data_IF_764737722928
#
_entry.id   IF_764737722928
#
_cell.length_a   1.000
_cell.length_b   1.000
_cell.length_c   1.000
_cell.angle_alpha   90.00
_cell.angle_beta   90.00
_cell.angle_gamma   90.00
#
_symmetry.space_group_name_H-M   'P 1'
#
loop_
_entity.id
_entity.type
_entity.pdbx_description
1 polymer ?
#
# COMPACT_ATOMS: atom_id res chain seq x y z
N UNK A 1 23.64 -10.38 28.03
CA UNK A 1 22.61 -9.67 27.52
C UNK A 1 21.77 -9.80 26.44
N UNK A 2 21.97 -10.55 25.16
CA UNK A 2 21.25 -10.22 23.73
C UNK A 2 20.01 -10.80 24.46
N UNK A 3 19.96 -12.18 25.15
CA UNK A 3 18.81 -13.17 25.07
C UNK A 3 18.06 -12.61 26.36
N UNK A 4 18.38 -11.84 27.20
CA UNK A 4 17.21 -10.94 28.31
C UNK A 4 16.93 -9.87 27.40
N UNK A 5 16.80 -9.62 26.49
CA UNK A 5 16.81 -8.09 25.15
C UNK A 5 15.57 -8.90 24.44
N UNK A 6 15.91 -9.90 24.00
CA UNK A 6 14.89 -10.85 22.97
C UNK A 6 13.79 -11.05 23.79
N UNK A 7 13.67 -11.97 25.05
CA UNK A 7 12.82 -12.53 25.99
C UNK A 7 11.87 -10.94 26.52
N UNK A 8 12.79 -9.70 27.07
CA UNK A 8 11.61 -9.05 27.17
C UNK A 8 10.50 -8.30 26.22
N UNK A 9 11.61 -8.54 24.67
CA UNK A 9 10.61 -7.99 23.95
C UNK A 9 9.30 -8.79 23.36
N UNK A 10 9.71 -10.69 23.45
CA UNK A 10 9.07 -11.30 23.30
C UNK A 10 7.73 -10.87 24.68
N UNK A 11 7.91 -10.71 25.69
CA UNK A 11 6.95 -11.40 26.77
C UNK A 11 6.50 -9.47 26.44
N UNK A 12 6.55 -8.46 26.09
CA UNK A 12 6.23 -6.83 25.68
C UNK A 12 5.16 -7.23 24.67
N UNK A 13 5.48 -7.98 23.82
CA UNK A 13 4.33 -8.30 22.57
C UNK A 13 3.50 -9.27 22.94
N UNK A 14 3.64 -10.16 23.61
CA UNK A 14 2.55 -10.95 24.20
C UNK A 14 1.71 -10.25 25.95
N UNK A 15 2.03 -8.93 26.42
CA UNK A 15 1.37 -8.02 27.02
C UNK A 15 0.54 -7.81 26.46
N UNK A 16 1.09 -6.92 25.26
CA UNK A 16 0.34 -5.56 24.77
C UNK A 16 -0.76 -6.40 24.00
N UNK A 17 -0.62 -7.51 23.19
CA UNK A 17 -1.62 -8.66 22.17
C UNK A 17 -2.89 -8.49 23.36
N UNK A 18 -2.23 -9.18 24.71
CA UNK A 18 -3.40 -9.61 25.52
C UNK A 18 -4.45 -8.51 26.36
N UNK A 19 -3.79 -7.26 26.20
CA UNK A 19 -4.66 -5.94 26.88
C UNK A 19 -5.94 -5.60 25.40
N UNK A 20 -5.03 -5.94 24.08
CA UNK A 20 -5.97 -6.07 22.76
C UNK A 20 -7.00 -6.76 22.91
N UNK A 21 -7.23 -7.79 23.51
CA UNK A 21 -8.65 -9.17 23.57
C UNK A 21 -9.45 -8.55 24.58
N UNK A 22 -8.72 -7.66 25.29
CA UNK A 22 -9.92 -6.44 26.34
C UNK A 22 -11.52 -5.72 25.34
N UNK A 23 -11.29 -5.92 24.66
CA UNK A 23 -12.04 -4.62 23.85
C UNK A 23 -13.40 -4.73 23.87
N UNK A 24 -13.70 -6.03 24.28
CA UNK A 24 -15.43 -6.51 23.98
C UNK A 24 -15.82 -6.26 25.22
N UNK A 25 -16.34 -5.57 26.14
CA UNK A 25 -17.31 -5.45 27.54
C UNK A 25 -19.32 -6.10 26.66
N UNK A 26 -18.80 -7.25 27.02
CA UNK A 26 -20.21 -8.04 26.73
C UNK A 26 -21.40 -7.64 27.81
N UNK A 27 -22.43 -7.11 27.41
CA UNK A 27 -23.09 -6.74 28.24
C UNK A 27 -25.14 -7.23 27.98
N UNK A 28 -24.67 -8.06 29.18
CA UNK A 28 -26.14 -8.86 28.91
C UNK A 28 -26.79 -8.25 29.59
N UNK A 29 -28.52 -8.33 28.96
CA UNK A 29 -29.68 -7.70 30.07
C UNK A 29 -30.73 -8.18 29.39
N UNK A 30 -30.97 -8.24 30.83
CA UNK A 30 -32.32 -9.36 31.61
C UNK A 30 -33.73 -8.59 30.78
N UNK A 31 -34.58 -9.74 30.32
CA UNK A 31 -35.82 -9.24 29.67
C UNK A 31 -36.86 -8.43 30.56
N UNK A 32 -36.39 -8.05 31.75
CA UNK A 32 -37.26 -6.81 32.32
C UNK A 32 -36.63 -5.54 31.82
N UNK A 33 -35.57 -5.51 31.37
CA UNK A 33 -35.35 -4.31 30.49
C UNK A 33 -36.52 -4.14 28.99
N UNK A 34 -36.54 -5.09 28.89
CA UNK A 34 -37.33 -4.86 27.44
C UNK A 34 -38.64 -4.42 27.58
N UNK A 35 -39.67 -4.55 28.63
CA UNK A 35 -40.91 -3.96 28.93
C UNK A 35 -40.82 -2.32 29.94
N UNK A 36 -39.13 -1.62 30.17
CA UNK A 36 -39.01 -1.11 31.55
C UNK A 36 -39.26 0.16 30.39
N UNK A 37 -39.59 0.99 31.11
CA UNK A 37 -39.64 2.79 30.92
C UNK A 37 -38.47 3.06 31.46
N UNK A 38 -37.36 2.07 31.60
CA UNK A 38 -36.07 3.09 31.61
C UNK A 38 -35.06 3.94 31.00
N UNK A 39 -34.38 4.44 31.03
CA UNK A 39 -33.43 5.34 29.99
C UNK A 39 -32.76 3.89 28.88
N UNK A 40 -32.49 4.12 27.50
CA UNK A 40 -32.34 3.52 26.55
C UNK A 40 -30.54 3.39 27.30
N UNK A 41 -29.74 2.16 27.11
CA UNK A 41 -29.04 2.09 27.49
C UNK A 41 -27.74 2.54 26.55
N UNK A 42 -26.40 2.96 27.25
CA UNK A 42 -25.35 3.68 26.17
C UNK A 42 -24.52 2.37 25.84
N UNK A 43 -24.47 2.17 24.80
CA UNK A 43 -23.36 1.45 23.93
C UNK A 43 -22.27 2.56 23.02
N UNK A 44 -20.91 1.22 23.06
CA UNK A 44 -20.00 2.24 22.91
C UNK A 44 -19.55 1.23 21.85
N UNK A 45 -18.88 2.03 20.40
CA UNK A 45 -17.75 0.79 19.87
C UNK A 45 -17.25 0.13 20.42
N UNK A 46 -17.40 -1.66 19.99
CA UNK A 46 -16.79 -2.23 20.71
C UNK A 46 -17.63 -3.16 21.41
N UNK A 47 -18.37 -2.83 22.09
CA UNK A 47 -19.34 -3.47 23.09
C UNK A 47 -20.05 -4.62 22.09
N UNK A 48 -20.49 -5.73 22.63
CA UNK A 48 -21.06 -6.92 22.16
C UNK A 48 -22.75 -7.04 23.63
N UNK A 49 -23.28 -7.03 22.28
CA UNK A 49 -24.96 -6.96 22.70
C UNK A 49 -25.32 -8.39 23.14
N UNK A 50 -25.89 -8.68 24.12
CA UNK A 50 -26.89 -10.15 23.99
C UNK A 50 -28.50 -9.78 24.37
N UNK A 51 -28.87 -9.83 23.27
CA UNK A 51 -30.42 -8.96 23.36
C UNK A 51 -31.26 -10.26 23.58
N UNK A 52 -32.31 -10.00 25.30
CA UNK A 52 -33.51 -11.26 25.48
C UNK A 52 -34.29 -10.91 24.22
N UNK A 53 -34.91 -9.58 24.10
CA UNK A 53 -36.01 -9.47 23.36
C UNK A 53 -36.20 -9.68 22.15
N UNK A 54 -36.77 -10.09 21.45
CA UNK A 54 -37.46 -10.00 20.25
C UNK A 54 -37.29 -8.94 19.33
N UNK A 55 -37.45 -7.39 19.81
CA UNK A 55 -36.94 -6.28 19.22
C UNK A 55 -35.95 -5.14 20.09
N UNK A 56 -35.35 -4.75 19.55
CA UNK A 56 -34.35 -3.50 20.03
C UNK A 56 -33.97 -2.60 19.46
N UNK A 57 -34.42 -1.13 19.05
CA UNK A 57 -34.19 0.25 18.64
C UNK A 57 -32.87 0.47 18.99
N UNK A 58 -31.85 0.82 18.39
CA UNK A 58 -31.12 1.70 18.46
C UNK A 58 -31.05 3.17 17.92
N UNK A 59 -30.81 3.95 18.64
CA UNK A 59 -30.71 4.91 18.89
C UNK A 59 -29.73 6.45 18.94
N UNK A 60 -29.11 6.90 18.09
CA UNK A 60 -27.76 7.93 18.48
C UNK A 60 -28.13 8.89 19.28
N UNK A 61 -27.26 8.89 20.94
CA UNK A 61 -27.04 9.93 21.27
C UNK A 61 -27.74 11.31 21.41
N UNK A 62 -27.76 11.72 20.41
CA UNK A 62 -28.07 13.39 20.69
C UNK A 62 -29.38 13.18 19.98
N UNK A 63 -29.57 11.94 18.99
CA UNK A 63 -30.78 12.13 18.86
C UNK A 63 -32.38 11.99 19.59
N UNK A 64 -31.67 11.02 20.57
CA UNK A 64 -32.49 10.51 21.87
C UNK A 64 -32.57 11.92 22.76
N UNK A 65 -31.38 12.60 22.83
CA UNK A 65 -31.40 13.62 24.28
C UNK A 65 -32.53 14.36 23.39
N UNK A 66 -32.54 14.91 22.09
CA UNK A 66 -33.84 15.94 21.28
C UNK A 66 -34.90 15.33 21.44
N UNK A 67 -35.31 14.27 21.44
CA UNK A 67 -36.74 13.96 21.69
C UNK A 67 -37.11 13.50 22.61
N UNK A 68 -36.17 13.91 23.65
CA UNK A 68 -36.40 13.67 25.28
C UNK A 68 -36.81 15.23 25.76
N UNK A 69 -35.80 16.26 24.69
CA UNK A 69 -36.32 17.56 24.92
C UNK A 69 -37.28 17.84 24.79
N UNK A 70 -38.00 17.33 23.84
CA UNK A 70 -39.79 17.53 22.88
C UNK A 70 -40.46 16.92 23.80
N UNK A 71 -40.04 16.05 24.12
CA UNK A 71 -41.17 15.13 25.21
C UNK A 71 -41.45 15.98 26.11
N UNK A 72 -40.41 16.40 27.31
CA UNK A 72 -40.69 17.64 28.21
C UNK A 72 -41.24 18.68 28.02
N UNK A 73 -40.89 19.83 27.12
CA UNK A 73 -41.22 20.73 26.45
C UNK A 73 -43.14 20.47 26.06
N UNK A 74 -43.13 19.43 26.01
CA UNK A 74 -44.55 18.90 25.40
C UNK A 74 -45.48 18.80 26.66
N UNK A 75 -44.99 17.86 27.66
CA UNK A 75 -45.68 17.87 28.55
C UNK A 75 -45.82 19.01 29.92
N UNK A 76 -44.86 19.82 29.71
CA UNK A 76 -44.83 21.41 30.51
C UNK A 76 -46.06 22.12 29.70
N UNK A 77 -46.42 22.16 28.46
CA UNK A 77 -47.36 22.89 27.32
C UNK A 77 -46.90 24.14 26.99
N UNK A 78 -45.27 23.90 26.63
CA UNK A 78 -44.53 25.23 26.44
C UNK A 78 -44.21 24.78 24.88
N UNK A 79 -45.24 25.71 24.25
CA UNK A 79 -45.12 25.63 23.06
C UNK A 79 -43.86 26.82 22.27
N UNK A 80 -43.86 27.74 23.05
CA UNK A 80 -42.36 28.26 22.53
C UNK A 80 -41.19 27.44 22.74
N UNK A 81 -40.87 26.65 23.78
CA UNK A 81 -39.84 25.99 24.10
C UNK A 81 -39.72 24.89 22.76
N UNK A 82 -40.90 24.08 22.41
CA UNK A 82 -40.70 23.37 21.56
C UNK A 82 -40.79 23.76 19.69
N UNK A 83 -41.01 24.92 19.54
CA UNK A 83 -41.06 25.63 18.33
C UNK A 83 -38.96 25.88 18.56
N UNK A 84 -38.65 26.61 19.67
CA UNK A 84 -37.60 26.94 19.30
C UNK A 84 -36.59 25.40 19.33
N UNK A 85 -36.79 24.70 20.01
CA UNK A 85 -36.01 23.51 19.38
C UNK A 85 -36.14 22.46 18.48
N UNK A 86 -37.26 23.05 17.52
CA UNK A 86 -37.86 22.29 16.25
C UNK A 86 -36.65 23.46 15.03
N UNK A 87 -36.89 24.80 15.42
CA UNK A 87 -36.34 25.48 14.44
C UNK A 87 -34.58 25.29 14.94
N UNK A 88 -34.04 24.97 15.75
CA UNK A 88 -32.80 24.83 15.78
C UNK A 88 -31.98 23.51 15.49
N UNK A 89 -33.36 22.38 15.40
CA UNK A 89 -33.00 21.21 14.29
C UNK A 89 -33.04 21.35 13.29
N UNK A 90 -34.11 22.23 12.90
CA UNK A 90 -33.96 22.59 11.01
C UNK A 90 -32.79 23.18 10.78
N UNK A 91 -32.23 24.01 11.14
CA UNK A 91 -31.20 24.94 11.29
C UNK A 91 -29.12 23.76 10.86
N UNK A 92 -29.76 23.15 11.89
CA UNK A 92 -28.62 22.11 12.31
C UNK A 92 -28.72 20.94 11.37
N UNK A 93 -30.17 20.44 10.62
CA UNK A 93 -29.93 19.56 9.83
C UNK A 93 -29.37 20.08 8.42
N UNK A 94 -30.12 21.50 8.09
CA UNK A 94 -29.55 22.51 7.19
C UNK A 94 -27.85 22.61 6.83
N UNK A 95 -27.40 22.79 8.18
CA UNK A 95 -25.53 22.75 8.29
C UNK A 95 -25.08 21.03 8.30
N UNK A 96 -25.79 20.05 8.26
CA UNK A 96 -25.30 18.77 8.40
C UNK A 96 -25.74 18.45 6.63
N UNK A 97 -26.30 19.14 6.25
CA UNK A 97 -27.01 18.63 4.49
C UNK A 97 -25.69 19.38 3.77
N UNK A 98 -25.13 20.47 4.28
CA UNK A 98 -24.23 21.33 3.53
C UNK A 98 -22.86 21.02 3.88
N UNK A 99 -22.44 20.22 5.20
CA UNK A 99 -21.08 19.84 5.39
C UNK A 99 -20.77 18.40 4.47
N UNK A 100 -22.25 17.73 4.51
CA UNK A 100 -22.36 16.60 3.78
C UNK A 100 -21.80 16.62 2.09
N UNK A 101 -22.46 17.66 1.46
CA UNK A 101 -22.09 18.13 -0.13
C UNK A 101 -20.68 18.77 -0.02
N UNK A 102 -19.99 19.45 0.92
CA UNK A 102 -18.94 19.47 0.88
C UNK A 102 -17.77 18.44 0.84
N UNK A 103 -18.09 17.38 1.91
CA UNK A 103 -17.44 15.99 2.02
C UNK A 103 -17.22 15.05 0.79
N UNK A 104 -18.89 15.57 0.06
CA UNK A 104 -19.01 14.37 -0.91
C UNK A 104 -18.52 14.88 -2.25
N UNK A 105 -18.29 16.58 -2.66
CA UNK A 105 -17.48 17.17 -3.54
C UNK A 105 -15.80 17.09 -3.37
N UNK A 106 -15.73 17.27 -2.40
CA UNK A 106 -13.90 16.63 -1.74
C UNK A 106 -13.55 15.50 -2.21
N UNK A 107 -14.75 14.29 -1.89
CA UNK A 107 -14.35 12.67 -2.02
C UNK A 107 -14.27 12.44 -3.39
N UNK A 108 -15.12 13.14 -4.46
CA UNK A 108 -15.00 13.43 -5.74
C UNK A 108 -14.01 13.91 -6.54
N UNK A 109 -13.54 15.31 -6.02
CA UNK A 109 -11.94 15.49 -6.39
C UNK A 109 -10.85 14.82 -6.17
N UNK A 110 -11.08 14.03 -4.72
CA UNK A 110 -9.61 13.16 -4.66
C UNK A 110 -9.51 12.10 -4.92
N UNK A 111 -10.79 11.35 -5.89
CA UNK A 111 -11.00 10.00 -6.23
C UNK A 111 -10.62 10.53 -8.02
N UNK A 112 -10.67 11.71 -8.15
CA UNK A 112 -10.41 12.07 -9.92
C UNK A 112 -8.75 12.19 -10.09
N UNK A 113 -8.34 13.02 -8.81
CA UNK A 113 -6.62 13.10 -8.48
C UNK A 113 -6.29 11.98 -8.27
N UNK A 114 -6.64 10.96 -7.55
CA UNK A 114 -6.04 9.43 -7.64
C UNK A 114 -6.22 8.39 -9.10
N UNK A 115 -7.13 8.74 -9.67
CA UNK A 115 -7.45 8.20 -10.88
C UNK A 115 -6.27 9.03 -11.79
N UNK A 116 -6.16 10.01 -11.74
CA UNK A 116 -5.15 10.96 -12.27
C UNK A 116 -3.68 10.28 -11.92
N UNK A 117 -3.54 10.10 -10.98
CA UNK A 117 -2.12 9.34 -9.87
C UNK A 117 -2.10 7.87 -11.13
N UNK A 118 -3.01 7.19 -11.41
CA UNK A 118 -3.26 5.74 -11.10
C UNK A 118 -2.29 6.16 -12.76
N UNK A 119 -3.39 6.75 -13.94
CA UNK A 119 -2.49 6.61 -15.21
C UNK A 119 -1.49 7.52 -15.02
N UNK A 120 -1.01 8.79 -14.56
CA UNK A 120 0.35 8.65 -14.81
C UNK A 120 1.46 7.28 -14.67
N UNK A 121 1.29 6.99 -13.39
CA UNK A 121 1.88 6.12 -13.08
C UNK A 121 2.20 4.94 -13.44
N UNK A 122 0.73 4.44 -14.75
CA UNK A 122 0.82 3.43 -15.77
C UNK A 122 1.55 4.14 -16.71
N UNK A 123 1.37 4.80 -17.47
CA UNK A 123 2.02 5.62 -18.50
C UNK A 123 3.95 5.87 -18.08
N UNK A 124 3.92 5.90 -17.16
CA UNK A 124 5.75 6.01 -16.49
C UNK A 124 5.78 4.51 -16.68
N UNK A 125 5.44 3.55 -16.01
CA UNK A 125 5.55 2.44 -15.71
C UNK A 125 6.14 1.53 -16.90
N UNK A 126 5.31 2.01 -18.54
CA UNK A 126 4.70 1.52 -19.50
C UNK A 126 6.65 2.34 -20.48
N UNK A 127 6.78 3.26 -20.39
CA UNK A 127 8.23 4.47 -20.74
C UNK A 127 9.14 3.04 -19.97
N UNK A 128 9.26 3.04 -18.71
CA UNK A 128 9.84 2.46 -18.01
C UNK A 128 10.52 1.48 -18.99
N UNK A 129 9.15 -0.02 -18.72
CA UNK A 129 9.65 -1.21 -19.62
C UNK A 129 10.08 -0.65 -21.10
N UNK A 130 9.73 0.11 -21.83
CA UNK A 130 10.49 0.22 -23.11
C UNK A 130 11.89 0.29 -23.05
N UNK A 131 12.19 1.18 -21.93
CA UNK A 131 13.57 1.91 -21.80
C UNK A 131 14.16 0.84 -21.11
N UNK A 132 13.92 -0.56 -20.74
CA UNK A 132 14.79 -1.65 -20.14
C UNK A 132 14.80 -2.34 -21.18
N UNK A 133 13.29 -2.72 -22.23
CA UNK A 133 13.53 -3.53 -23.63
C UNK A 133 14.72 -2.98 -24.41
N UNK A 134 14.96 -1.83 -24.65
CA UNK A 134 16.07 -1.00 -25.82
C UNK A 134 17.27 -1.48 -24.76
N UNK A 135 17.55 -0.88 -23.72
CA UNK A 135 18.38 -1.58 -22.76
C UNK A 135 18.72 -2.81 -23.31
N UNK A 136 17.89 -3.67 -22.46
CA UNK A 136 18.31 -5.13 -22.89
C UNK A 136 18.83 -5.34 -24.43
N UNK A 137 18.30 -5.32 -25.61
CA UNK A 137 18.79 -5.16 -26.68
C UNK A 137 20.06 -4.71 -27.34
N UNK A 138 20.22 -3.33 -26.47
CA UNK A 138 21.17 -2.85 -27.06
C UNK A 138 22.57 -3.60 -25.89
N UNK A 139 22.33 -3.95 -24.83
CA UNK A 139 23.35 -4.96 -24.06
C UNK A 139 23.32 -6.37 -25.20
N UNK A 140 22.55 -6.53 -25.58
CA UNK A 140 22.58 -8.44 -26.28
C UNK A 140 23.23 -7.44 -27.92
N UNK A 141 22.98 -6.82 -28.02
CA UNK A 141 24.18 -5.93 -29.79
C UNK A 141 25.38 -5.84 -28.95
N UNK A 142 25.79 -5.41 -27.83
CA UNK A 142 27.34 -5.41 -27.31
C UNK A 142 27.85 -6.31 -27.05
N UNK A 143 27.28 -7.19 -26.33
CA UNK A 143 27.50 -8.18 -26.15
C UNK A 143 27.98 -9.46 -27.64
N UNK A 144 27.31 -9.46 -29.06
CA UNK A 144 27.31 -9.90 -29.76
C UNK A 144 28.55 -8.95 -30.67
N UNK A 145 28.48 -7.69 -30.66
CA UNK A 145 30.13 -6.76 -30.95
C UNK A 145 31.46 -7.31 -30.26
N UNK A 146 31.10 -7.95 -28.77
CA UNK A 146 32.04 -8.05 -28.41
C UNK A 146 32.72 -9.45 -28.60
N UNK A 147 31.88 -10.58 -29.07
CA UNK A 147 32.20 -11.61 -29.51
C UNK A 147 32.82 -11.76 -30.70
N UNK A 148 32.35 -10.55 -31.83
CA UNK A 148 32.62 -10.44 -33.07
C UNK A 148 34.21 -10.08 -32.70
N UNK A 149 34.60 -8.98 -31.87
CA UNK A 149 35.82 -8.27 -31.61
C UNK A 149 36.44 -9.55 -31.30
N UNK A 150 36.41 -10.39 -30.37
CA UNK A 150 37.24 -11.55 -29.72
C UNK A 150 37.75 -12.32 -30.96
N UNK A 151 36.53 -12.65 -31.72
CA UNK A 151 36.93 -13.54 -33.12
C UNK A 151 37.80 -13.14 -33.80
N UNK A 152 37.73 -11.63 -34.14
CA UNK A 152 38.77 -11.11 -34.78
C UNK A 152 40.21 -10.96 -34.01
N UNK A 153 40.34 -10.70 -32.85
CA UNK A 153 41.31 -10.69 -32.34
C UNK A 153 41.75 -12.25 -32.25
N UNK A 154 40.99 -13.11 -31.71
CA UNK A 154 41.89 -14.45 -32.22
C UNK A 154 42.24 -14.49 -33.66
N UNK A 155 41.70 -14.22 -34.22
CA UNK A 155 42.30 -14.33 -36.22
C UNK A 155 43.52 -13.51 -36.36
N UNK A 156 43.38 -12.50 -35.31
CA UNK A 156 44.69 -11.50 -35.93
C UNK A 156 45.78 -12.17 -35.02
N UNK A 157 46.03 -12.86 -33.85
CA UNK A 157 46.92 -13.51 -33.37
C UNK A 157 47.37 -14.91 -33.59
N UNK A 158 46.38 -15.44 -34.60
CA UNK A 158 46.15 -16.65 -35.37
C UNK A 158 47.27 -16.39 -36.29
N UNK A 159 47.05 -15.34 -37.11
CA UNK A 159 47.70 -14.75 -38.33
C UNK A 159 48.93 -13.97 -38.35
N UNK A 160 49.89 -13.48 -37.24
CA UNK A 160 50.69 -13.09 -36.13
C UNK A 160 51.87 -13.96 -35.92
N UNK A 161 51.01 -15.14 -35.33
CA UNK A 161 51.84 -16.45 -34.87
C UNK A 161 52.19 -17.31 -35.66
N UNK A 162 51.29 -17.23 -36.70
CA UNK A 162 51.40 -18.01 -38.28
C UNK A 162 52.61 -17.59 -38.79
N UNK A 163 52.45 -16.42 -39.72
CA UNK A 163 53.76 -15.58 -40.06
C UNK A 163 54.60 -15.65 -39.62
N UNK A 164 54.75 -15.57 -38.16
CA UNK A 164 56.07 -15.80 -37.48
C UNK A 164 56.58 -17.51 -37.70
N UNK A 165 56.00 -17.84 -37.49
CA UNK A 165 56.15 -19.37 -37.87
C UNK A 165 56.95 -19.80 -39.49
N UNK A 166 55.92 -19.43 -40.30
CA UNK A 166 55.76 -19.17 -41.82
C UNK A 166 57.37 -19.12 -42.29
N UNK A 167 57.79 -17.32 -41.43
CA UNK A 167 59.21 -17.02 -41.85
C UNK A 167 59.92 -17.42 -41.47
N UNK A 168 60.17 -17.80 -40.01
CA UNK A 168 60.94 -18.93 -39.13
C UNK A 168 61.59 -20.14 -39.99
N UNK A 169 60.43 -20.91 -40.30
CA UNK A 169 60.85 -21.87 -41.65
C UNK A 169 61.53 -21.84 -42.78
N UNK A 170 61.30 -20.83 -43.51
CA UNK A 170 61.31 -20.09 -44.71
C UNK A 170 62.65 -19.83 -44.64
N UNK A 171 62.99 -19.04 -43.13
CA UNK A 171 64.96 -18.70 -43.38
C UNK A 171 65.81 -19.71 -42.79
N UNK A 172 65.04 -20.99 -42.15
CA UNK A 172 65.73 -22.31 -42.28
C UNK A 172 66.37 -22.68 -43.51
N UNK A 173 65.19 -22.98 -44.19
CA UNK A 173 65.45 -23.15 -45.59
C UNK A 173 66.51 -22.89 -46.31
N UNK A 174 66.20 -21.47 -46.37
CA UNK A 174 67.51 -20.74 -46.90
C UNK A 174 68.81 -20.98 -46.23
N UNK A 175 69.13 -20.57 -44.92
CA UNK A 175 70.13 -20.62 -44.43
C UNK A 175 71.02 -21.93 -44.66
N UNK A 176 70.48 -23.08 -44.65
CA UNK A 176 70.52 -24.51 -45.16
C UNK A 176 70.98 -23.99 -46.23
N UNK A 177 70.70 -23.51 -47.56
CA UNK A 177 71.44 -23.72 -48.64
C UNK A 177 72.46 -22.74 -48.75
N UNK A 178 72.90 -22.00 -48.23
CA UNK A 178 73.59 -20.98 -48.60
C UNK A 178 75.06 -21.31 -47.61
N UNK A 179 74.88 -22.13 -46.51
CA UNK A 179 75.54 -22.65 -45.63
C UNK A 179 76.23 -23.85 -46.30
N UNK A 180 76.24 -24.68 -47.00
CA UNK A 180 76.64 -25.86 -47.98
C UNK A 180 77.32 -25.65 -48.97
N UNK A 181 76.91 -24.45 -50.07
CA UNK A 181 77.44 -23.94 -50.91
C UNK A 181 79.01 -22.62 -50.40
N UNK A 182 78.95 -22.30 -49.32
CA UNK A 182 80.29 -22.35 -48.68
C UNK A 182 81.78 -23.04 -47.87
N UNK A 183 81.01 -23.71 -47.50
CA UNK A 183 81.15 -25.08 -47.18
C UNK A 183 82.13 -26.32 -48.23
N UNK A 184 82.10 -26.09 -49.38
CA UNK A 184 82.71 -26.92 -50.39
C UNK A 184 83.44 -25.62 -50.87
#
# INVERSE_FOLDING_TARGET
MKQSIVLILILVCFGLSALAQNAGKMKNYSQQYCTSNETPLQLVAGDTLVVACDTMFLINKIRYEFYKKIHQATLENNSNSCTSLLLAFENRLKDHEASYSQILANSKRSEQISLDIIANTKKSLENTQQSLLANQHSLDEAMVKLERANELIRKEKWNATGQKALTGIAGIGVGILIGVLVTN
#
